data_IF_223349962215
#
_entry.id   IF_223349962215
#
_cell.length_a   1.000
_cell.length_b   1.000
_cell.length_c   1.000
_cell.angle_alpha   90.00
_cell.angle_beta   90.00
_cell.angle_gamma   90.00
#
_symmetry.space_group_name_H-M   'P 1'
#
loop_
_entity.id
_entity.type
_entity.pdbx_description
1 polymer ?
#
# COMPACT_ATOMS: atom_id res chain seq x y z
N UNK A 1 13.28 29.58 2.71
CA UNK A 1 11.63 29.70 1.76
C UNK A 1 10.63 28.95 2.48
N UNK A 2 10.01 29.75 2.95
CA UNK A 2 8.74 28.59 3.54
C UNK A 2 7.81 27.95 2.04
N UNK A 3 7.34 26.96 2.13
CA UNK A 3 6.69 25.75 1.05
C UNK A 3 5.64 26.79 0.38
N UNK A 4 5.53 26.69 -0.47
CA UNK A 4 4.45 26.64 -1.53
C UNK A 4 3.57 26.08 -1.34
N UNK A 5 3.51 24.97 -0.14
CA UNK A 5 2.56 23.83 0.16
C UNK A 5 1.18 24.13 0.44
N UNK A 6 -0.07 23.15 0.40
CA UNK A 6 -1.21 23.21 0.78
C UNK A 6 -1.49 23.68 1.71
N UNK A 7 -0.26 23.73 3.01
CA UNK A 7 -0.60 24.23 4.29
C UNK A 7 -0.59 25.55 4.43
N UNK A 8 -0.14 26.21 3.33
CA UNK A 8 0.17 27.21 3.20
C UNK A 8 -1.40 28.29 3.09
N UNK A 9 -2.46 27.60 3.34
CA UNK A 9 -3.25 27.98 2.62
C UNK A 9 -4.38 27.93 3.63
N UNK A 10 -3.73 27.57 4.76
CA UNK A 10 -4.56 27.25 6.05
C UNK A 10 -4.66 28.50 6.95
N UNK A 11 -5.74 29.43 7.43
CA UNK A 11 -5.27 30.52 8.06
C UNK A 11 -6.10 30.34 9.29
N UNK A 12 -6.98 29.62 9.62
CA UNK A 12 -7.54 28.99 11.23
C UNK A 12 -6.43 28.66 11.95
N UNK A 13 -6.40 29.32 12.85
CA UNK A 13 -5.23 29.12 13.74
C UNK A 13 -5.45 27.66 14.81
N UNK A 14 -6.91 27.23 14.88
CA UNK A 14 -6.30 25.95 15.53
C UNK A 14 -6.08 24.84 14.33
N UNK A 15 -6.72 24.77 13.62
CA UNK A 15 -6.18 24.05 12.49
C UNK A 15 -3.99 24.11 12.39
N UNK A 16 -3.93 25.09 12.00
CA UNK A 16 -2.57 25.27 12.23
C UNK A 16 -2.01 24.79 13.51
N UNK A 17 -2.23 25.48 14.86
CA UNK A 17 -1.69 24.37 15.72
C UNK A 17 -2.29 22.34 16.01
N UNK A 18 -2.70 22.24 15.75
CA UNK A 18 -3.37 20.95 15.55
C UNK A 18 -2.16 20.11 14.49
N UNK A 19 -1.84 20.85 13.40
CA UNK A 19 -1.04 20.15 12.69
C UNK A 19 0.00 20.28 12.95
N UNK A 20 0.44 21.08 13.44
CA UNK A 20 2.05 20.82 14.07
C UNK A 20 2.36 20.38 15.27
N UNK A 21 0.81 20.05 15.83
CA UNK A 21 1.26 19.07 17.00
C UNK A 21 0.86 17.65 16.59
N UNK A 22 0.53 17.10 15.38
CA UNK A 22 0.47 16.02 14.50
C UNK A 22 1.75 15.90 13.58
N UNK A 23 2.42 16.84 12.89
CA UNK A 23 3.81 16.61 12.57
C UNK A 23 4.81 16.42 13.51
N UNK A 24 4.69 17.25 14.89
CA UNK A 24 5.60 16.81 15.99
C UNK A 24 5.31 15.44 16.43
N UNK A 25 4.34 15.06 16.39
CA UNK A 25 3.68 13.72 16.96
C UNK A 25 4.18 12.19 16.27
N UNK A 26 4.20 12.69 14.48
CA UNK A 26 4.81 11.86 13.77
C UNK A 26 6.30 11.77 13.94
N UNK A 27 6.97 13.04 13.88
CA UNK A 27 8.05 13.09 14.02
C UNK A 27 8.83 12.22 15.15
N UNK A 28 8.30 12.60 16.18
CA UNK A 28 8.68 11.93 17.97
C UNK A 28 8.28 10.54 17.74
N UNK A 29 7.00 9.84 17.04
CA UNK A 29 7.18 8.11 17.07
C UNK A 29 8.31 7.74 15.89
N UNK A 30 8.63 8.54 14.57
CA UNK A 30 9.54 7.47 13.84
C UNK A 30 11.17 7.61 14.19
N UNK A 31 11.40 8.48 15.33
CA UNK A 31 12.84 9.07 16.05
C UNK A 31 12.74 7.56 16.61
N UNK A 32 12.18 7.15 17.55
CA UNK A 32 11.75 6.16 18.36
C UNK A 32 13.12 5.23 18.00
N UNK A 33 14.10 5.53 17.44
CA UNK A 33 15.61 4.27 17.56
C UNK A 33 15.20 3.49 16.80
N UNK A 34 14.41 2.91 16.27
CA UNK A 34 13.94 1.97 15.43
C UNK A 34 13.89 1.96 13.59
N UNK A 35 14.37 1.42 12.77
CA UNK A 35 14.38 1.51 11.47
C UNK A 35 13.19 -0.16 11.35
N UNK A 36 11.83 1.05 11.62
CA UNK A 36 10.46 -0.31 11.20
C UNK A 36 10.38 -0.92 9.39
N UNK A 37 10.57 -2.30 9.91
CA UNK A 37 10.43 -2.43 8.46
C UNK A 37 11.07 -2.27 7.24
N UNK A 38 12.91 -2.58 7.48
CA UNK A 38 13.67 -2.34 6.67
C UNK A 38 13.93 -3.18 5.02
N UNK A 39 13.23 -3.78 5.35
CA UNK A 39 12.76 -4.83 3.88
C UNK A 39 11.72 -3.95 3.07
N UNK A 40 10.99 -2.56 3.55
CA UNK A 40 10.47 -1.71 2.40
C UNK A 40 11.53 -0.28 2.68
N UNK A 41 10.84 0.70 1.83
CA UNK A 41 11.58 1.65 1.52
C UNK A 41 10.89 2.48 2.84
N UNK A 42 11.96 3.84 3.05
CA UNK A 42 11.41 4.71 4.29
C UNK A 42 10.26 5.60 4.56
N UNK A 43 9.62 5.32 5.56
CA UNK A 43 8.51 5.03 5.67
C UNK A 43 8.08 6.65 6.85
N UNK A 44 9.37 6.83 7.29
CA UNK A 44 9.71 8.11 8.58
C UNK A 44 8.60 9.75 8.39
N UNK A 45 9.59 10.53 9.18
CA UNK A 45 8.53 11.91 8.37
C UNK A 45 9.07 12.46 7.31
N UNK A 46 10.00 12.25 6.78
CA UNK A 46 10.44 12.98 5.22
C UNK A 46 9.57 11.99 4.53
N UNK A 47 8.71 10.84 4.35
CA UNK A 47 8.26 10.24 3.44
C UNK A 47 7.01 11.51 3.53
N UNK A 48 6.21 11.36 4.66
CA UNK A 48 4.92 12.39 4.65
C UNK A 48 5.60 13.69 4.01
N UNK A 49 6.43 14.56 4.79
CA UNK A 49 6.56 15.99 3.73
C UNK A 49 6.40 15.39 2.41
N UNK A 50 7.56 14.59 1.70
CA UNK A 50 7.38 14.07 0.26
C UNK A 50 5.57 14.51 -0.25
N UNK A 51 5.18 13.18 0.77
CA UNK A 51 3.44 13.28 -0.11
C UNK A 51 3.14 14.29 -0.03
N UNK A 52 2.99 14.98 1.38
CA UNK A 52 2.74 16.75 1.06
C UNK A 52 3.04 17.76 0.22
N UNK A 53 4.72 17.96 -0.26
CA UNK A 53 5.23 18.76 -1.22
C UNK A 53 4.48 17.67 -2.75
N UNK A 54 3.95 16.39 -2.86
CA UNK A 54 3.67 15.91 -4.06
C UNK A 54 1.97 16.86 -4.37
N UNK A 55 1.54 17.00 -3.37
CA UNK A 55 -0.06 17.61 -3.75
C UNK A 55 0.48 18.54 -4.69
N UNK A 56 1.01 19.29 -4.40
CA UNK A 56 1.77 20.69 -5.33
C UNK A 56 2.60 20.67 -6.55
N UNK A 57 2.69 19.02 -6.84
CA UNK A 57 3.22 19.11 -7.91
C UNK A 57 2.71 18.25 -9.11
N UNK A 58 1.60 16.87 -8.23
CA UNK A 58 1.03 16.22 -9.48
C UNK A 58 -0.45 16.34 -9.32
N UNK A 59 -0.86 17.36 -8.52
CA UNK A 59 -2.17 17.37 -8.51
C UNK A 59 -2.55 18.78 -9.19
N UNK A 60 -3.70 18.94 -10.11
CA UNK A 60 -4.25 20.09 -10.87
C UNK A 60 -4.53 21.28 -9.70
N UNK A 61 -3.83 22.52 -9.73
CA UNK A 61 -4.69 23.75 -8.93
C UNK A 61 -6.29 23.63 -8.81
N UNK A 62 -6.77 23.21 -10.66
CA UNK A 62 -8.63 23.42 -10.34
C UNK A 62 -9.01 22.60 -8.98
N UNK A 63 -8.57 21.06 -9.04
CA UNK A 63 -8.93 20.18 -7.87
C UNK A 63 -8.67 21.06 -6.39
N UNK A 64 -7.93 21.17 -6.62
CA UNK A 64 -6.98 21.81 -5.36
C UNK A 64 -7.85 23.06 -4.72
N UNK A 65 -8.33 23.97 -5.65
CA UNK A 65 -9.43 24.92 -5.68
C UNK A 65 -10.93 24.62 -5.18
N UNK A 66 -11.29 23.46 -5.53
CA UNK A 66 -12.74 23.31 -5.09
C UNK A 66 -12.57 22.66 -3.27
N UNK A 67 -11.00 22.50 -2.74
CA UNK A 67 -11.22 21.83 -1.65
C UNK A 67 -11.07 23.27 -0.13
N UNK A 68 -12.25 22.91 0.79
CA UNK A 68 -12.66 23.81 1.49
C UNK A 68 -10.93 23.91 2.57
N UNK A 69 -11.13 24.67 3.12
CA UNK A 69 -9.85 24.87 4.29
C UNK A 69 -9.81 23.32 5.09
N UNK A 70 -11.42 23.24 5.81
CA UNK A 70 -11.38 21.79 6.27
C UNK A 70 -10.70 20.51 5.58
N UNK A 71 -11.24 20.61 4.40
CA UNK A 71 -10.38 19.41 3.73
C UNK A 71 -8.95 19.41 3.37
N UNK A 72 -8.40 20.68 3.09
CA UNK A 72 -7.17 20.51 3.50
C UNK A 72 -6.50 20.65 4.59
N UNK A 73 -7.12 20.51 5.50
CA UNK A 73 -7.14 20.47 6.85
C UNK A 73 -6.75 18.56 7.05
N UNK A 74 -7.60 18.27 6.71
CA UNK A 74 -7.99 16.67 7.13
C UNK A 74 -6.62 16.14 6.01
N UNK A 75 -6.64 16.68 4.64
CA UNK A 75 -5.84 15.92 3.67
C UNK A 75 -4.19 15.87 4.47
N UNK A 76 -3.81 17.19 5.12
CA UNK A 76 -2.57 17.26 5.98
C UNK A 76 -2.05 16.12 6.88
N UNK A 77 -3.34 16.06 7.67
CA UNK A 77 -3.09 15.94 8.66
C UNK A 77 -2.91 13.87 8.68
N UNK A 78 -3.96 13.75 7.13
CA UNK A 78 -3.90 12.25 6.93
C UNK A 78 -2.39 12.02 5.87
N UNK A 79 -1.76 12.97 5.30
CA UNK A 79 -0.58 12.37 4.70
C UNK A 79 0.72 12.50 5.51
N UNK A 80 0.46 12.93 7.10
CA UNK A 80 1.60 12.70 8.71
C UNK A 80 1.16 11.62 8.79
N UNK A 81 -0.14 11.23 8.70
CA UNK A 81 -0.86 9.90 9.36
C UNK A 81 -1.00 8.58 9.06
N UNK A 82 -1.13 8.73 7.82
CA UNK A 82 -1.12 7.18 6.52
C UNK A 82 -0.46 6.32 7.07
N UNK A 83 1.10 6.59 7.42
CA UNK A 83 1.55 5.23 7.86
C UNK A 83 2.02 4.97 9.22
N UNK A 84 1.03 5.18 10.04
CA UNK A 84 1.64 5.30 11.43
C UNK A 84 1.37 3.64 11.62
N UNK A 85 0.28 2.87 11.25
CA UNK A 85 0.23 1.52 11.03
C UNK A 85 1.15 0.36 10.65
N UNK A 86 2.08 1.30 10.21
CA UNK A 86 3.26 0.52 9.79
C UNK A 86 4.49 0.44 11.20
N UNK A 87 3.80 1.46 11.98
CA UNK A 87 4.81 0.89 13.45
C UNK A 87 4.28 -0.29 14.38
N UNK A 88 3.20 -0.25 14.36
CA UNK A 88 2.31 -0.95 15.17
C UNK A 88 0.75 -1.63 14.41
N UNK A 89 1.15 -2.77 14.37
CA UNK A 89 -0.38 -3.49 14.04
C UNK A 89 -0.85 -4.63 15.52
N UNK A 90 -1.99 -3.94 15.32
CA UNK A 90 -3.19 -4.41 16.85
C UNK A 90 -3.01 -6.04 16.47
N UNK A 91 -2.77 -6.65 17.39
CA UNK A 91 -3.66 -8.72 17.43
C UNK A 91 -4.34 -8.48 16.59
N UNK A 92 -5.24 -7.98 17.25
CA UNK A 92 -6.74 -8.24 16.76
C UNK A 92 -7.12 -8.01 15.40
N UNK A 93 -5.96 -6.80 14.96
CA UNK A 93 -6.32 -6.93 13.20
C UNK A 93 -5.38 -7.79 12.72
N UNK A 94 -4.95 -8.94 13.36
CA UNK A 94 -4.02 -10.02 12.78
C UNK A 94 -4.70 -11.38 12.42
N UNK A 95 -4.74 -12.58 11.34
CA UNK A 95 -5.17 -13.45 11.71
C UNK A 95 -4.41 -14.60 12.54
N UNK A 96 -3.52 -13.91 12.86
CA UNK A 96 -2.65 -14.74 13.34
C UNK A 96 -1.41 -13.92 13.96
N UNK A 97 -0.57 -14.49 15.21
CA UNK A 97 0.79 -13.67 15.69
C UNK A 97 1.63 -13.10 14.46
N UNK A 98 2.01 -11.90 14.98
CA UNK A 98 2.84 -11.05 13.77
C UNK A 98 4.09 -11.93 13.42
N UNK A 99 5.02 -12.60 14.36
CA UNK A 99 5.87 -13.50 13.64
C UNK A 99 5.68 -14.96 12.88
N UNK A 100 4.04 -15.21 12.49
CA UNK A 100 3.58 -15.77 11.92
C UNK A 100 2.97 -15.38 10.52
N UNK A 101 2.43 -14.06 10.28
CA UNK A 101 1.54 -13.58 9.10
C UNK A 101 2.92 -13.27 8.25
N UNK A 102 4.26 -12.57 8.74
CA UNK A 102 5.04 -11.88 8.23
C UNK A 102 4.94 -10.51 7.89
N UNK A 103 5.56 -9.98 7.10
CA UNK A 103 5.89 -8.21 7.33
C UNK A 103 4.79 -7.81 5.98
N UNK A 104 4.65 -8.52 5.30
CA UNK A 104 3.61 -8.28 3.75
C UNK A 104 2.11 -8.49 4.11
N UNK A 105 1.86 -9.06 5.41
CA UNK A 105 0.54 -8.49 5.70
C UNK A 105 0.40 -7.13 6.71
N UNK A 106 1.82 -6.95 7.58
CA UNK A 106 1.70 -5.31 7.92
C UNK A 106 1.68 -4.48 7.27
N UNK A 107 2.22 -4.84 5.46
CA UNK A 107 1.95 -3.44 4.65
C UNK A 107 0.81 -3.61 4.45
N UNK A 108 -0.10 -5.08 4.17
CA UNK A 108 -1.48 -5.11 3.16
C UNK A 108 -2.64 -4.31 4.71
N UNK A 109 -2.03 -4.42 5.65
CA UNK A 109 -3.19 -3.75 6.69
C UNK A 109 -2.77 -2.62 6.99
N UNK A 110 -1.87 -1.79 6.56
CA UNK A 110 -1.37 -0.76 7.58
C UNK A 110 -2.47 0.20 7.47
N UNK A 111 -3.16 1.03 6.69
CA UNK A 111 -4.19 1.39 6.27
C UNK A 111 -5.15 1.58 7.87
N UNK A 112 -5.56 0.15 7.69
CA UNK A 112 -6.71 -0.16 8.98
C UNK A 112 -6.23 0.24 9.55
N UNK A 113 -4.53 -0.40 10.46
CA UNK A 113 -4.02 -0.05 11.42
C UNK A 113 -3.61 1.03 11.79
N UNK A 114 -3.58 2.76 10.66
CA UNK A 114 -3.41 3.30 11.19
C UNK A 114 -4.45 4.20 11.30
N UNK A 115 -5.90 3.66 10.76
CA UNK A 115 -7.40 4.08 11.75
C UNK A 115 -7.30 3.56 12.60
N UNK A 116 -6.75 2.42 13.01
CA UNK A 116 -7.08 1.90 15.17
C UNK A 116 -6.48 3.27 15.65
N UNK A 117 -4.76 3.35 15.23
CA UNK A 117 -4.01 4.10 15.91
C UNK A 117 -4.56 5.23 16.09
N UNK A 118 -5.13 5.94 15.01
CA UNK A 118 -5.89 7.33 15.47
C UNK A 118 -7.04 7.42 16.29
N UNK A 119 -7.63 6.26 16.19
CA UNK A 119 -8.60 6.42 17.62
C UNK A 119 -7.97 6.27 18.87
N UNK A 120 -7.20 5.23 18.84
CA UNK A 120 -7.11 4.79 19.90
C UNK A 120 -5.50 5.56 20.88
N UNK A 121 -4.76 6.38 20.46
CA UNK A 121 -3.42 6.87 21.10
C UNK A 121 -4.03 8.06 21.47
N UNK A 122 -3.45 8.22 22.73
CA UNK A 122 -4.20 9.40 23.67
C UNK A 122 -3.78 10.82 23.03
N UNK A 123 -2.46 10.95 22.66
CA UNK A 123 -1.40 11.74 21.97
C UNK A 123 -2.63 12.64 20.78
N UNK A 124 -2.76 11.63 20.19
CA UNK A 124 -3.94 12.06 19.00
C UNK A 124 -5.36 12.30 19.39
N UNK A 125 -5.94 11.80 20.37
CA UNK A 125 -7.02 12.11 20.81
C UNK A 125 -7.17 13.50 21.33
N UNK A 126 -6.27 13.97 21.80
CA UNK A 126 -5.69 15.22 22.67
C UNK A 126 -5.46 16.62 21.56
N UNK A 127 -5.39 15.70 20.70
CA UNK A 127 -5.38 16.72 19.39
C UNK A 127 -6.72 16.71 18.42
N UNK A 128 -7.48 15.92 18.18
CA UNK A 128 -8.73 15.53 17.35
C UNK A 128 -10.12 15.22 17.94
N UNK A 129 -11.02 15.74 18.28
CA UNK A 129 -12.29 15.53 18.71
C UNK A 129 -12.99 14.16 17.62
N UNK A 130 -13.49 13.42 17.97
CA UNK A 130 -14.39 12.01 17.73
C UNK A 130 -14.87 12.38 16.29
N UNK A 131 -15.25 13.84 15.58
CA UNK A 131 -15.08 13.46 14.25
C UNK A 131 -13.93 13.31 13.45
N UNK A 132 -13.14 14.34 13.93
CA UNK A 132 -12.05 14.80 12.90
C UNK A 132 -11.22 13.71 12.99
N UNK A 133 -11.26 12.53 14.22
CA UNK A 133 -10.11 11.34 14.09
C UNK A 133 -11.07 9.82 13.32
N UNK A 134 -12.35 9.92 13.34
CA UNK A 134 -13.34 9.17 11.83
C UNK A 134 -12.85 9.83 10.68
N UNK A 135 -12.81 11.00 10.25
CA UNK A 135 -12.77 11.35 9.20
C UNK A 135 -11.13 11.19 8.54
N UNK A 136 -10.03 11.95 9.38
CA UNK A 136 -8.11 11.51 9.31
C UNK A 136 -8.47 10.15 9.34
N UNK A 137 -8.89 8.95 10.11
CA UNK A 137 -8.61 7.99 9.91
C UNK A 137 -9.01 7.21 8.93
N UNK A 138 -10.67 7.24 8.56
CA UNK A 138 -10.84 6.98 7.45
C UNK A 138 -10.38 7.10 5.89
N UNK A 139 -9.48 8.13 5.98
CA UNK A 139 -8.45 8.60 4.96
C UNK A 139 -7.66 7.67 4.97
N UNK A 140 -6.52 7.58 5.79
CA UNK A 140 -5.70 7.00 6.35
C UNK A 140 -5.87 5.05 5.53
N UNK A 141 -7.05 4.88 6.16
CA UNK A 141 -7.71 3.64 6.10
C UNK A 141 -7.76 3.21 4.25
N UNK A 142 -8.30 4.03 3.96
CA UNK A 142 -8.49 4.03 2.57
C UNK A 142 -7.64 4.50 1.55
N UNK A 143 -6.42 5.22 2.03
CA UNK A 143 -5.43 5.16 1.06
C UNK A 143 -4.96 3.66 0.43
N UNK A 144 -4.86 2.62 1.04
CA UNK A 144 -4.30 1.37 0.87
C UNK A 144 -5.73 0.26 0.27
N UNK A 145 -6.54 0.72 0.53
CA UNK A 145 -8.36 -0.09 0.07
C UNK A 145 -8.32 -0.07 -0.69
N UNK A 146 -9.81 -0.78 -1.22
CA UNK A 146 -10.31 -0.97 -2.47
C UNK A 146 -11.50 0.39 -2.50
N UNK A 147 -11.32 1.74 -3.64
CA UNK A 147 -12.11 2.71 -3.34
C UNK A 147 -13.36 2.12 -4.07
N UNK A 148 -13.58 1.32 -4.30
CA UNK A 148 -14.33 0.91 -5.49
C UNK A 148 -15.73 0.65 -4.22
N UNK A 149 -15.37 0.57 -3.04
CA UNK A 149 -16.41 0.39 -2.24
C UNK A 149 -16.91 1.56 -1.03
N UNK A 150 -16.22 2.68 -2.13
CA UNK A 150 -16.88 4.38 -1.33
C UNK A 150 -17.73 4.72 -1.92
N UNK A 151 -19.53 3.83 -1.37
CA UNK A 151 -20.74 4.08 -2.29
C UNK A 151 -21.27 5.23 -1.18
N UNK A 152 -21.75 6.39 -1.95
CA UNK A 152 -22.90 6.97 -1.59
C UNK A 152 -23.13 7.11 0.10
N UNK A 153 -23.79 5.78 -0.11
CA UNK A 153 -24.86 5.63 1.77
C UNK A 153 -23.54 5.10 2.52
N UNK A 154 -22.52 4.34 2.06
CA UNK A 154 -21.29 4.85 3.04
C UNK A 154 -20.42 5.95 3.36
N UNK A 155 -20.60 6.67 2.76
CA UNK A 155 -19.80 8.05 2.83
C UNK A 155 -20.56 9.57 3.55
N UNK A 156 -22.34 9.15 3.58
CA UNK A 156 -23.01 10.41 4.14
C UNK A 156 -22.70 10.89 5.26
N UNK A 157 -22.04 10.41 6.19
CA UNK A 157 -21.69 11.18 7.33
C UNK A 157 -20.20 11.64 6.73
N UNK A 158 -19.35 11.65 5.41
CA UNK A 158 -18.32 12.03 5.56
C UNK A 158 -18.47 13.91 4.64
N UNK A 159 -17.28 14.60 4.53
CA UNK A 159 -17.31 15.65 3.93
C UNK A 159 -17.32 15.38 2.38
N UNK A 160 -18.06 16.00 1.69
CA UNK A 160 -18.59 16.03 0.41
C UNK A 160 -17.70 15.72 -0.13
N UNK A 161 -16.19 16.30 -0.22
CA UNK A 161 -14.95 16.46 -1.21
C UNK A 161 -14.41 14.87 -0.44
N UNK A 162 -14.45 14.28 0.22
CA UNK A 162 -13.57 12.89 1.02
C UNK A 162 -13.46 11.88 -0.03
N UNK A 163 -14.00 11.72 -1.33
CA UNK A 163 -13.45 10.71 -2.44
C UNK A 163 -12.68 11.63 -3.06
N UNK A 164 -12.58 12.43 -3.01
CA UNK A 164 -11.57 13.43 -3.66
C UNK A 164 -10.12 13.84 -2.52
N UNK A 165 -10.40 13.56 -1.57
CA UNK A 165 -9.23 13.52 -0.76
C UNK A 165 -8.35 12.70 -0.55
N UNK A 166 -9.41 11.36 -0.81
CA UNK A 166 -8.61 9.81 -0.52
C UNK A 166 -7.75 9.90 -2.05
N UNK A 167 -8.02 10.11 -3.27
CA UNK A 167 -7.69 10.61 -4.24
C UNK A 167 -6.61 10.94 -4.17
N UNK A 168 -6.49 11.78 -4.08
CA UNK A 168 -5.14 12.97 -4.11
C UNK A 168 -4.02 12.27 -2.88
N UNK A 169 -4.75 11.82 -1.82
CA UNK A 169 -3.33 11.26 -0.77
C UNK A 169 -3.14 10.05 -1.36
N UNK A 170 -3.47 9.24 -1.99
CA UNK A 170 -2.91 7.99 -2.88
C UNK A 170 -1.83 8.23 -4.35
N UNK A 171 -2.66 9.44 -4.52
CA UNK A 171 -1.30 9.52 -5.98
C UNK A 171 -0.13 10.16 -5.51
N UNK A 172 -0.57 10.89 -3.98
CA UNK A 172 0.67 11.75 -4.17
C UNK A 172 1.87 11.02 -2.92
N UNK A 173 1.12 10.00 -2.48
CA UNK A 173 2.02 8.68 -1.68
C UNK A 173 2.44 7.63 -2.90
N UNK A 174 1.64 7.48 -3.56
CA UNK A 174 2.68 6.46 -4.80
C UNK A 174 3.41 7.48 -5.80
N UNK A 175 3.20 8.57 -5.81
CA UNK A 175 4.58 9.36 -6.43
C UNK A 175 5.48 9.75 -6.12
N UNK A 176 5.57 9.58 -4.11
CA UNK A 176 6.75 9.45 -3.25
C UNK A 176 7.51 8.23 -3.65
N UNK A 177 8.45 7.95 -5.44
CA UNK A 177 9.26 6.98 -5.21
C UNK A 177 10.77 7.56 -5.31
N UNK A 178 10.63 9.00 -5.48
CA UNK A 178 12.33 9.71 -5.74
C UNK A 178 13.24 9.23 -5.01
N UNK A 179 14.71 9.00 -5.66
CA UNK A 179 15.92 9.18 -4.42
C UNK A 179 15.60 9.83 -3.25
N UNK A 180 14.99 10.99 -3.05
CA UNK A 180 14.96 11.55 -1.58
C UNK A 180 14.35 10.72 -0.91
N UNK A 181 13.70 9.14 -0.89
CA UNK A 181 12.92 8.35 -0.61
C UNK A 181 14.24 7.12 -0.30
N UNK A 182 15.20 7.26 -1.05
CA UNK A 182 16.35 6.21 -0.40
C UNK A 182 17.70 6.90 0.26
N UNK A 183 18.07 6.11 0.97
CA UNK A 183 19.90 6.14 1.99
C UNK A 183 20.32 5.02 1.56
N UNK A 184 21.45 5.46 0.44
CA UNK A 184 22.63 4.64 0.79
C UNK A 184 23.19 3.70 1.84
N UNK A 185 23.36 4.82 2.80
CA UNK A 185 23.86 3.85 4.19
C UNK A 185 23.12 3.13 4.30
N UNK A 186 21.95 3.35 4.50
CA UNK A 186 20.70 2.14 5.12
C UNK A 186 20.85 0.72 3.86
N UNK A 187 20.72 0.91 2.63
CA UNK A 187 20.56 -0.07 1.64
C UNK A 187 22.05 -1.27 1.56
N UNK A 188 23.39 -0.42 2.08
CA UNK A 188 23.94 -0.82 1.90
C UNK A 188 24.51 -1.74 3.43
N UNK A 189 23.67 -1.15 4.39
CA UNK A 189 24.04 -1.68 5.80
C UNK A 189 22.76 -2.96 5.87
N UNK A 190 21.42 -3.35 4.46
CA UNK A 190 20.57 -3.99 4.87
C UNK A 190 21.19 -5.36 4.22
N UNK A 191 20.97 -6.69 4.71
CA UNK A 191 20.90 -7.78 4.16
C UNK A 191 19.43 -7.94 3.62
N UNK A 192 19.09 -7.24 2.35
CA UNK A 192 17.39 -7.14 1.73
C UNK A 192 17.80 -8.25 0.86
N UNK A 193 16.72 -9.04 1.18
CA UNK A 193 16.00 -10.01 -0.11
C UNK A 193 16.08 -9.70 -0.92
N UNK A 194 15.92 -10.24 -2.05
CA UNK A 194 15.62 -10.34 -3.84
C UNK A 194 14.45 -9.22 -3.89
N UNK A 195 13.11 -9.29 -3.39
CA UNK A 195 12.17 -8.67 -3.46
C UNK A 195 12.05 -7.40 -3.01
N UNK A 196 12.62 -7.29 -1.75
CA UNK A 196 13.02 -5.88 -0.84
C UNK A 196 14.48 -5.27 -2.36
N UNK A 197 14.86 -5.77 -2.36
CA UNK A 197 16.11 -4.92 -3.33
C UNK A 197 15.17 -4.58 -4.87
N UNK A 198 14.17 -4.98 -5.16
CA UNK A 198 13.61 -4.44 -6.09
C UNK A 198 12.66 -3.52 -6.53
N UNK A 199 12.25 -3.15 -4.73
CA UNK A 199 11.32 -1.80 -4.34
C UNK A 199 12.28 -0.70 -3.98
N UNK A 200 13.75 -1.01 -3.76
CA UNK A 200 14.55 0.23 -3.37
C UNK A 200 15.22 0.61 -4.62
N UNK A 201 15.77 -0.22 -5.44
CA UNK A 201 16.33 -0.04 -6.74
C UNK A 201 16.24 1.28 -7.64
N UNK A 202 15.13 1.15 -7.78
CA UNK A 202 14.27 2.01 -8.84
C UNK A 202 14.57 3.31 -8.26
N UNK A 203 13.79 3.19 -6.89
CA UNK A 203 14.26 4.66 -6.17
C UNK A 203 15.62 5.70 -6.37
N UNK A 204 16.57 4.73 -6.43
CA UNK A 204 18.03 5.34 -6.84
C UNK A 204 18.35 6.29 -7.77
N UNK A 205 17.22 5.81 -8.75
CA UNK A 205 17.57 6.64 -10.27
C UNK A 205 16.18 7.65 -10.38
N UNK A 206 15.57 7.36 -10.11
CA UNK A 206 14.67 8.51 -10.15
C UNK A 206 14.59 9.70 -9.37
N UNK A 207 14.71 10.62 -10.18
CA UNK A 207 15.36 12.16 -10.03
C UNK A 207 13.84 12.84 -9.41
N UNK A 208 12.83 13.12 -10.53
CA UNK A 208 11.37 13.57 -10.15
C UNK A 208 10.47 13.24 -10.77
N UNK A 209 9.38 13.19 -10.01
CA UNK A 209 7.61 12.90 -10.89
C UNK A 209 7.23 14.39 -10.66
N UNK A 210 6.62 14.58 -11.87
CA UNK A 210 5.68 15.72 -11.94
C UNK A 210 4.41 15.54 -12.83
N UNK A 211 3.71 16.27 -13.11
CA UNK A 211 2.65 16.94 -14.00
C UNK A 211 3.14 17.62 -15.22
N UNK A 212 2.42 16.92 -16.23
CA UNK A 212 2.97 17.35 -17.17
C UNK A 212 1.69 17.33 -18.24
N UNK A 213 0.52 18.68 -18.28
CA UNK A 213 -0.38 18.78 -18.75
C UNK A 213 -1.14 17.81 -18.08
N UNK A 214 -1.80 16.46 -18.43
CA UNK A 214 -2.32 15.61 -17.80
C UNK A 214 -1.50 14.42 -17.33
N UNK A 215 -0.46 14.27 -17.71
CA UNK A 215 0.05 12.77 -17.73
C UNK A 215 1.56 13.02 -16.34
N UNK A 216 1.06 11.93 -15.53
CA UNK A 216 2.67 11.98 -14.45
C UNK A 216 3.73 11.71 -15.31
N UNK A 217 4.71 12.26 -14.88
CA UNK A 217 5.94 11.97 -15.56
C UNK A 217 7.09 11.55 -14.55
N UNK A 218 7.82 10.60 -14.68
CA UNK A 218 8.96 10.03 -13.59
C UNK A 218 10.20 10.24 -14.77
N UNK A 219 11.16 11.12 -13.90
CA UNK A 219 12.27 11.15 -14.70
C UNK A 219 13.07 10.60 -13.73
N UNK A 220 14.36 10.01 -14.61
CA UNK A 220 14.89 8.92 -14.01
C UNK A 220 16.40 8.99 -15.14
N UNK A 221 17.73 9.28 -14.16
CA UNK A 221 18.81 9.08 -14.73
C UNK A 221 19.59 7.87 -14.32
N UNK A 222 20.33 6.96 -15.38
CA UNK A 222 20.35 5.61 -14.86
C UNK A 222 21.98 5.40 -15.38
N UNK A 223 22.94 4.84 -15.23
CA UNK A 223 24.01 4.21 -15.66
C UNK A 223 23.87 3.33 -16.79
N UNK A 224 24.75 3.74 -17.94
CA UNK A 224 24.36 3.47 -19.10
C UNK A 224 24.77 2.25 -19.15
N UNK A 225 25.68 1.45 -18.45
CA UNK A 225 25.74 0.11 -18.62
C UNK A 225 24.70 -0.68 -17.77
N UNK A 226 24.17 -0.31 -17.08
CA UNK A 226 22.57 -0.80 -16.70
C UNK A 226 21.16 -0.36 -17.32
N UNK A 227 21.39 0.35 -18.30
CA UNK A 227 20.56 1.37 -18.48
C UNK A 227 19.05 0.06 -18.89
N UNK A 228 18.99 -0.39 -19.69
CA UNK A 228 18.19 -1.44 -20.00
C UNK A 228 17.53 -2.25 -18.54
N UNK A 229 18.13 -2.58 -18.12
CA UNK A 229 17.85 -3.33 -16.45
C UNK A 229 17.10 -2.42 -15.59
N UNK A 230 17.63 -1.56 -15.34
CA UNK A 230 16.82 -0.34 -14.38
C UNK A 230 15.61 0.26 -15.57
N UNK A 231 15.86 0.39 -16.46
CA UNK A 231 14.71 1.10 -17.17
C UNK A 231 13.68 0.12 -17.09
N UNK A 232 13.80 -0.83 -17.43
CA UNK A 232 12.74 -2.32 -17.14
C UNK A 232 12.06 -2.44 -15.89
N UNK A 233 13.18 -2.20 -14.87
CA UNK A 233 12.84 -1.97 -13.06
C UNK A 233 11.63 -1.24 -12.70
N UNK A 234 11.70 0.13 -14.01
CA UNK A 234 11.15 1.51 -13.44
C UNK A 234 9.92 0.90 -14.06
N UNK A 235 9.89 0.86 -15.33
CA UNK A 235 8.37 0.44 -15.79
C UNK A 235 7.75 -0.83 -14.92
N UNK A 236 7.83 -1.71 -14.62
CA UNK A 236 7.64 -2.80 -13.65
C UNK A 236 7.19 -2.61 -12.50
N UNK A 237 7.77 -1.81 -11.87
CA UNK A 237 7.90 -1.73 -10.19
C UNK A 237 6.91 0.03 -10.05
N UNK A 238 7.59 0.72 -10.72
CA UNK A 238 6.85 2.24 -11.05
C UNK A 238 5.76 2.94 -11.59
N UNK A 239 6.18 2.44 -13.16
CA UNK A 239 4.80 2.78 -14.05
C UNK A 239 3.93 2.56 -14.28
N UNK A 240 3.59 0.77 -13.92
CA UNK A 240 2.73 0.36 -13.88
C UNK A 240 1.80 0.49 -12.65
N UNK A 241 2.49 0.55 -11.42
CA UNK A 241 2.10 0.66 -10.55
C UNK A 241 1.00 2.48 -10.14
N UNK A 242 1.84 3.26 -10.33
CA UNK A 242 1.19 4.58 -10.60
C UNK A 242 0.37 4.67 -11.83
N UNK A 243 0.14 3.64 -12.96
CA UNK A 243 -0.94 3.48 -13.94
C UNK A 243 -2.38 2.70 -12.94
N UNK A 244 -2.37 1.70 -12.45
CA UNK A 244 -3.30 1.08 -11.62
C UNK A 244 -3.83 2.13 -10.38
N UNK A 245 -2.72 3.16 -9.69
CA UNK A 245 -3.39 3.87 -8.97
C UNK A 245 -4.60 5.25 -9.30
N UNK A 246 -3.57 5.44 -10.68
CA UNK A 246 -4.24 6.62 -11.80
C UNK A 246 -5.91 5.97 -12.10
N UNK A 247 -5.60 4.80 -12.98
CA UNK A 247 -6.83 3.81 -13.09
C UNK A 247 -7.48 4.29 -12.03
N UNK A 248 -7.60 3.48 -10.92
CA UNK A 248 -8.47 3.86 -9.70
C UNK A 248 -9.02 4.56 -9.37
N UNK A 249 -8.36 5.57 -9.20
CA UNK A 249 -8.87 7.37 -8.79
C UNK A 249 -9.78 8.34 -9.89
N UNK A 250 -9.06 7.80 -11.03
CA UNK A 250 -9.72 8.82 -12.30
C UNK A 250 -11.50 8.55 -12.20
N UNK A 251 -11.84 7.49 -12.20
CA UNK A 251 -13.37 8.12 -12.34
C UNK A 251 -14.06 8.91 -11.19
N UNK A 252 -13.22 9.22 -10.00
CA UNK A 252 -13.65 10.16 -8.90
C UNK A 252 -12.99 11.54 -9.43
N UNK A 253 -12.09 11.41 -10.21
CA UNK A 253 -11.39 12.93 -10.45
C UNK A 253 -12.42 13.33 -11.69
N UNK A 254 -12.81 12.45 -12.76
CA UNK A 254 -13.69 12.83 -13.58
C UNK A 254 -14.97 13.34 -13.63
N UNK A 255 -15.19 13.05 -11.85
CA UNK A 255 -16.91 14.34 -11.05
C UNK A 255 -16.07 15.54 -11.24
N UNK A 256 -14.61 16.10 -10.87
CA UNK A 256 -13.92 17.19 -10.88
C UNK A 256 -13.52 17.84 -12.22
N UNK A 257 -14.19 16.95 -13.41
CA UNK A 257 -13.90 17.63 -14.63
C UNK A 257 -11.98 17.29 -15.33
N UNK A 258 -11.30 16.75 -14.18
CA UNK A 258 -9.90 16.27 -14.55
C UNK A 258 -9.76 14.72 -14.60
N UNK A 259 -9.23 14.25 -15.75
CA UNK A 259 -8.44 13.03 -15.36
C UNK A 259 -7.65 12.94 -16.22
N UNK A 260 -6.37 12.08 -15.48
CA UNK A 260 -4.82 11.61 -15.45
C UNK A 260 -4.84 10.91 -16.95
N UNK A 261 -4.31 11.34 -18.02
CA UNK A 261 -3.67 10.23 -19.44
C UNK A 261 -2.42 9.46 -18.55
N UNK A 262 -1.78 8.68 -19.32
CA UNK A 262 -1.35 7.34 -19.29
C UNK A 262 0.42 8.06 -18.37
N UNK A 263 0.26 7.36 -17.19
CA UNK A 263 2.34 7.78 -16.45
C UNK A 263 3.07 6.95 -17.72
N UNK A 264 4.32 7.79 -17.54
CA UNK A 264 5.25 7.96 -18.44
C UNK A 264 6.88 7.83 -17.83
N UNK A 265 7.53 7.21 -18.39
CA UNK A 265 8.70 7.38 -17.81
C UNK A 265 9.50 8.15 -18.76
N UNK A 266 10.38 9.62 -18.13
CA UNK A 266 11.29 10.22 -19.43
C UNK A 266 13.05 9.70 -18.47
N UNK A 267 13.90 8.58 -19.09
CA UNK A 267 14.68 7.95 -18.59
C UNK A 267 16.42 8.54 -19.70
N UNK A 268 17.04 8.74 -19.26
CA UNK A 268 18.11 9.17 -19.61
C UNK A 268 19.45 8.65 -19.28
N UNK A 269 20.29 8.21 -20.05
CA UNK A 269 21.70 7.37 -19.30
C UNK A 269 22.94 8.93 -19.20
N UNK A 270 23.80 8.20 -17.98
CA UNK A 270 25.04 8.98 -17.40
C UNK A 270 26.07 7.63 -17.79
N UNK A 271 27.25 7.54 -18.29
CA UNK A 271 28.16 7.39 -18.50
C UNK A 271 28.86 7.26 -17.19
N UNK A 272 28.93 8.23 -16.48
CA UNK A 272 30.18 8.72 -15.10
C UNK A 272 29.39 7.92 -13.73
N UNK A 273 27.60 7.16 -13.58
CA UNK A 273 27.67 6.60 -12.79
C UNK A 273 28.17 4.97 -12.63
N UNK A 274 27.63 4.81 -11.47
CA UNK A 274 28.70 3.31 -11.34
C UNK A 274 27.51 2.59 -11.41
N UNK A 275 27.77 1.48 -12.58
CA UNK A 275 26.91 -0.21 -12.52
C UNK A 275 26.72 -0.35 -11.30
N UNK A 276 25.43 -0.75 -11.02
CA UNK A 276 24.75 -1.69 -9.76
C UNK A 276 25.04 -3.36 -10.82
N UNK A 277 26.39 -4.22 -10.56
CA UNK A 277 26.76 -5.13 -10.52
C UNK A 277 25.46 -6.30 -10.21
N UNK A 278 24.91 -5.95 -9.09
CA UNK A 278 23.76 -6.97 -8.63
C UNK A 278 22.17 -7.06 -9.86
N UNK A 279 22.25 -5.28 -10.29
CA UNK A 279 20.65 -5.84 -10.98
C UNK A 279 21.34 -6.39 -12.32
N UNK A 280 22.34 -6.13 -12.98
CA UNK A 280 23.00 -6.99 -13.91
C UNK A 280 22.83 -8.52 -13.70
N UNK A 281 23.49 -9.31 -12.43
CA UNK A 281 23.65 -10.43 -12.14
C UNK A 281 22.07 -11.12 -11.82
N UNK A 282 21.03 -10.05 -11.06
CA UNK A 282 19.99 -10.69 -10.92
C UNK A 282 19.07 -10.18 -12.28
N UNK A 283 19.56 -10.02 -12.96
CA UNK A 283 18.79 -9.90 -14.86
C UNK A 283 19.14 -11.00 -15.60
N UNK A 284 20.47 -11.21 -15.29
CA UNK A 284 21.09 -12.40 -16.41
C UNK A 284 21.15 -13.63 -15.53
N UNK A 285 20.77 -13.95 -14.06
CA UNK A 285 20.03 -14.77 -13.48
C UNK A 285 18.43 -15.21 -13.67
N UNK A 286 17.73 -14.11 -14.03
CA UNK A 286 16.53 -14.18 -14.58
C UNK A 286 16.83 -14.62 -16.02
N UNK A 287 17.39 -13.75 -17.02
CA UNK A 287 17.71 -14.68 -18.37
C UNK A 287 17.89 -15.85 -18.59
N UNK A 288 18.36 -16.74 -17.78
CA UNK A 288 18.97 -17.85 -18.09
C UNK A 288 17.91 -18.65 -17.38
N UNK A 289 16.83 -18.00 -16.24
CA UNK A 289 15.98 -18.67 -15.75
C UNK A 289 14.51 -18.53 -16.49
N UNK A 290 14.30 -17.49 -17.39
CA UNK A 290 13.44 -16.95 -17.86
C UNK A 290 12.66 -17.71 -18.72
N UNK A 291 13.15 -18.85 -19.76
CA UNK A 291 12.81 -20.09 -19.93
C UNK A 291 12.40 -21.04 -19.19
N UNK A 292 12.76 -20.87 -18.03
CA UNK A 292 12.41 -21.93 -16.85
C UNK A 292 11.15 -21.23 -15.78
N UNK A 293 11.31 -19.56 -15.51
CA UNK A 293 11.02 -19.21 -14.53
C UNK A 293 9.24 -18.33 -15.25
N UNK A 294 9.61 -17.94 -16.69
CA UNK A 294 8.05 -17.55 -17.28
C UNK A 294 7.09 -18.86 -17.21
N UNK A 295 7.99 -20.14 -17.97
CA UNK A 295 7.11 -21.48 -18.01
C UNK A 295 7.32 -21.59 -16.18
N UNK A 296 7.47 -21.26 -15.08
CA UNK A 296 7.14 -21.77 -13.84
C UNK A 296 6.35 -20.75 -13.53
N UNK A 297 6.35 -19.77 -13.47
CA UNK A 297 5.14 -18.65 -13.05
C UNK A 297 4.04 -18.87 -14.08
N UNK A 298 3.80 -19.31 -15.16
CA UNK A 298 2.59 -19.66 -16.10
C UNK A 298 2.37 -20.87 -16.01
N UNK A 299 2.79 -22.08 -15.49
CA UNK A 299 2.72 -23.50 -14.98
C UNK A 299 2.27 -23.40 -13.80
N UNK A 300 2.70 -22.18 -13.00
CA UNK A 300 2.44 -22.35 -11.27
C UNK A 300 1.11 -21.79 -10.92
N UNK A 301 0.00 -20.95 -11.64
CA UNK A 301 -0.82 -20.55 -12.23
C UNK A 301 -1.90 -21.14 -12.73
N UNK A 302 -1.08 -22.85 -12.36
CA UNK A 302 -2.30 -24.04 -13.13
C UNK A 302 -3.88 -23.80 -11.84
N UNK A 303 -4.43 -24.22 -13.03
CA UNK A 303 -6.38 -24.86 -12.08
C UNK A 303 -6.37 -24.68 -10.71
N UNK A 304 -5.52 -25.58 -10.27
CA UNK A 304 -4.91 -26.44 -9.47
C UNK A 304 -4.74 -25.12 -7.69
N UNK A 305 -3.65 -24.11 -8.94
CA UNK A 305 -2.89 -22.91 -7.69
C UNK A 305 -4.26 -22.02 -7.39
N UNK A 306 -5.13 -21.78 -8.60
CA UNK A 306 -6.22 -20.69 -8.37
C UNK A 306 -7.16 -21.56 -7.36
N UNK A 307 -7.25 -22.78 -7.72
CA UNK A 307 -8.98 -23.38 -6.80
C UNK A 307 -8.37 -23.15 -5.20
N UNK A 308 -7.00 -23.31 -5.23
CA UNK A 308 -6.26 -23.54 -3.55
C UNK A 308 -6.28 -21.95 -3.06
N UNK A 309 -6.14 -20.84 -4.27
CA UNK A 309 -6.20 -19.50 -3.52
C UNK A 309 -7.81 -19.01 -3.34
N UNK A 310 -8.16 -19.50 -4.26
CA UNK A 310 -10.11 -19.02 -4.02
C UNK A 310 -10.45 -19.98 -2.72
N UNK A 311 -10.19 -21.29 -2.40
CA UNK A 311 -10.14 -21.97 -1.50
C UNK A 311 -9.89 -21.46 -0.09
N UNK A 312 -8.59 -20.89 -0.05
CA UNK A 312 -7.79 -20.20 0.91
C UNK A 312 -8.75 -19.03 1.55
N UNK A 313 -8.69 -17.58 0.24
CA UNK A 313 -9.56 -17.23 0.44
C UNK A 313 -11.02 -16.83 1.67
N UNK A 314 -11.81 -18.50 0.56
CA UNK A 314 -13.05 -18.77 1.19
C UNK A 314 -13.00 -18.94 2.71
N UNK A 315 -11.74 -19.26 2.89
CA UNK A 315 -11.77 -19.86 4.58
C UNK A 315 -10.66 -19.11 5.51
N UNK A 316 -10.23 -17.77 4.43
CA UNK A 316 -9.78 -17.16 5.89
C UNK A 316 -8.04 -17.25 6.13
N UNK A 317 -7.64 -18.22 5.57
CA UNK A 317 -5.55 -18.49 5.45
C UNK A 317 -5.34 -18.15 4.25
N UNK A 318 -3.66 -18.15 4.53
CA UNK A 318 -3.40 -18.03 3.18
C UNK A 318 -2.85 -19.54 2.38
N UNK A 319 -2.88 -19.67 1.22
CA UNK A 319 -2.40 -20.59 0.42
C UNK A 319 -1.09 -22.03 0.85
N UNK A 320 -0.22 -21.10 1.28
CA UNK A 320 0.37 -21.59 2.19
C UNK A 320 0.42 -22.53 4.16
N UNK A 321 -0.94 -22.00 4.36
CA UNK A 321 -1.32 -21.67 5.59
C UNK A 321 -2.30 -22.88 5.15
N UNK A 322 -3.10 -22.98 3.72
CA UNK A 322 -3.95 -24.18 3.60
C UNK A 322 -3.17 -25.39 3.37
N UNK A 323 -2.36 -25.42 2.51
CA UNK A 323 -0.85 -26.41 2.49
C UNK A 323 -0.52 -27.09 3.37
N UNK A 324 0.33 -25.86 3.93
CA UNK A 324 0.94 -26.39 5.75
C UNK A 324 0.62 -27.28 6.59
N UNK A 325 -0.55 -26.76 6.70
CA UNK A 325 -1.42 -27.20 8.12
C UNK A 325 -2.91 -27.51 8.03
N UNK A 326 -3.06 -27.52 7.03
CA UNK A 326 -4.83 -27.63 6.84
C UNK A 326 -4.68 -29.43 6.12
N UNK A 327 -3.98 -29.24 4.61
CA UNK A 327 -3.93 -30.41 3.67
C UNK A 327 -3.74 -31.56 4.26
N UNK A 328 -2.68 -31.50 5.24
CA UNK A 328 -1.96 -32.34 5.87
C UNK A 328 -2.54 -33.35 7.29
N UNK A 329 -3.82 -32.38 7.31
CA UNK A 329 -4.82 -32.90 8.34
C UNK A 329 -6.18 -33.46 7.41
N UNK A 330 -6.24 -32.86 6.48
CA UNK A 330 -7.27 -33.40 5.42
C UNK A 330 -6.91 -35.21 4.70
N UNK A 331 -5.05 -35.22 4.85
CA UNK A 331 -4.83 -36.09 4.11
C UNK A 331 -4.33 -37.42 5.12
N UNK A 332 -4.77 -37.19 6.70
CA UNK A 332 -4.36 -37.71 7.97
C UNK A 332 -5.83 -37.97 8.43
N UNK A 333 -6.76 -37.54 7.26
CA UNK A 333 -8.61 -37.94 7.69
C UNK A 333 -8.68 -37.40 9.27
N UNK A 334 -8.47 -36.52 9.21
CA UNK A 334 -8.63 -35.50 11.14
C UNK A 334 -9.37 -34.76 10.37
N UNK A 335 -9.75 -33.87 9.45
CA UNK A 335 -10.17 -32.90 9.39
C UNK A 335 -11.00 -32.95 7.96
N UNK A 336 -12.06 -32.79 7.78
CA UNK A 336 -13.00 -32.20 6.26
C UNK A 336 -13.28 -31.05 6.12
N UNK A 337 -13.37 -30.91 4.53
CA UNK A 337 -14.04 -29.25 4.50
C UNK A 337 -14.94 -29.60 3.88
N UNK A 338 -16.42 -29.23 4.53
CA UNK A 338 -17.77 -29.40 3.73
C UNK A 338 -18.44 -27.67 3.82
N UNK A 339 -18.87 -27.59 2.82
CA UNK A 339 -19.85 -26.46 2.33
C UNK A 339 -21.49 -26.64 2.82
N UNK A 340 -21.25 -25.65 3.40
CA UNK A 340 -22.95 -25.58 3.99
C UNK A 340 -23.86 -25.10 3.03
N UNK A 341 -25.17 -25.19 3.23
CA UNK A 341 -26.03 -25.45 2.58
C UNK A 341 -26.70 -23.46 2.45
N UNK A 342 -25.63 -22.87 3.16
CA UNK A 342 -25.57 -21.23 2.97
C UNK A 342 -24.36 -20.66 2.10
N UNK A 343 -23.42 -20.93 1.42
CA UNK A 343 -22.10 -20.89 0.30
C UNK A 343 -21.37 -20.19 1.31
N UNK A 344 -21.04 -19.76 2.18
CA UNK A 344 -20.68 -19.11 2.96
C UNK A 344 -19.73 -19.63 4.07
N UNK A 345 -19.62 -20.89 4.88
CA UNK A 345 -18.82 -21.25 5.77
C UNK A 345 -18.29 -22.56 5.66
N UNK A 346 -17.12 -22.76 5.88
CA UNK A 346 -16.62 -23.99 5.70
C UNK A 346 -16.14 -24.51 7.54
N UNK A 347 -16.94 -25.21 7.61
CA UNK A 347 -16.74 -26.19 8.92
C UNK A 347 -15.37 -27.01 8.78
N UNK A 348 -14.86 -27.15 10.37
CA UNK A 348 -13.14 -27.99 10.29
C UNK A 348 -13.92 -28.77 11.24
N UNK A 349 -14.40 -30.08 10.90
CA UNK A 349 -15.00 -31.13 11.77
C UNK A 349 -13.79 -31.85 12.11
N UNK A 350 -13.59 -32.76 13.52
CA UNK A 350 -12.48 -33.08 13.66
C UNK A 350 -13.46 -34.89 13.30
N UNK A 351 -12.72 -35.83 13.08
CA UNK A 351 -13.08 -37.19 12.88
C UNK A 351 -13.66 -37.48 14.09
N UNK A 352 -13.11 -37.40 15.49
CA UNK A 352 -13.90 -38.04 16.40
C UNK A 352 -15.27 -37.90 16.52
N UNK A 353 -15.74 -36.56 15.67
CA UNK A 353 -17.41 -36.52 16.27
C UNK A 353 -18.21 -37.00 15.12
N UNK A 354 -18.04 -38.51 14.51
CA UNK A 354 -18.82 -39.06 13.79
C UNK A 354 -19.63 -40.28 14.26
N UNK A 355 -20.15 -39.61 15.32
CA UNK A 355 -21.31 -40.27 16.00
C UNK A 355 -22.15 -39.22 16.91
N UNK A 356 -22.37 -38.88 15.60
CA UNK A 356 -23.78 -38.23 15.70
C UNK A 356 -23.75 -37.55 14.42
N UNK A 357 -25.20 -37.96 13.81
CA UNK A 357 -25.63 -37.34 12.07
C UNK A 357 -24.73 -37.91 11.33
N UNK A 358 -25.54 -39.20 10.94
CA UNK A 358 -25.35 -40.07 10.15
C UNK A 358 -27.21 -41.11 10.24
N UNK A 359 -28.29 -40.25 10.17
CA UNK A 359 -29.72 -40.74 10.34
C UNK A 359 -30.61 -39.82 9.60
N UNK A 360 -31.43 -39.60 8.67
CA UNK A 360 -32.28 -38.67 8.03
C UNK A 360 -31.53 -38.08 6.91
N UNK A 361 -31.59 -38.85 5.79
CA UNK A 361 -32.29 -38.67 4.54
C UNK A 361 -31.81 -39.85 3.52
N UNK A 362 -32.56 -41.08 4.24
CA UNK A 362 -33.01 -42.05 3.04
C UNK A 362 -34.11 -42.20 2.61
N UNK A 363 -34.79 -41.50 1.84
CA UNK A 363 -36.38 -41.63 1.32
C UNK A 363 -35.76 -41.56 -0.64
N UNK A 364 -35.79 -43.01 -0.54
CA UNK A 364 -36.71 -43.57 -1.75
C UNK A 364 -36.38 -44.67 -1.25
N UNK A 365 -37.55 -45.62 -1.36
CA UNK A 365 -37.79 -46.99 -1.45
C UNK A 365 -37.83 -48.05 -0.04
#
# INVERSE_FOLDING_TARGET
MRKKDISCKLRNKEFLSNLERVEKYTQDIWQKDTIHHPEFTFHGIKHSENVVENISKVIPVELLNVLSERDRYYLCCACYLHDIGMLFVPDKLLPLPLDTVGKFVVRKIHGTASRYMIHTIPEISSIFNKTDRSIIGKLCELHTGDISAMTESNLKHFPKHFPLLVSILRICDACDVTKKRFSEQLFNLMKLEPESYLHWVPMQYIDEVSLEGREIVVYAIVPAISEAGIKFLIEQMVIQKLNEEVSQVNPILEEYGFVYGTVKSEVSSDEYLPPDKKIDDLISNSKREEKTLELKILSSLSEKSMREAELAEKIGISTMGLRNRIFPLIKKGMVYIRENNKGKIYEFLPVDKRKVFLEDNDEKD
#
